data_IF_269502424917
#
_entry.id   IF_269502424917
#
_cell.length_a   1.000
_cell.length_b   1.000
_cell.length_c   1.000
_cell.angle_alpha   90.00
_cell.angle_beta   90.00
_cell.angle_gamma   90.00
#
_symmetry.space_group_name_H-M   'P 1'
#
loop_
_entity.id
_entity.type
_entity.pdbx_description
1 polymer ?
#
# COMPACT_ATOMS: atom_id res chain seq x y z
N UNK A 1 -0.67 -1.83 10.40
CA UNK A 1 -0.98 -2.50 9.84
C UNK A 1 -1.32 -1.64 8.22
N UNK A 2 -0.78 -2.09 6.98
CA UNK A 2 -0.75 -1.35 5.62
C UNK A 2 -2.40 -0.67 5.55
N UNK A 3 -3.19 -0.96 5.40
CA UNK A 3 -4.74 -1.18 5.30
C UNK A 3 -5.18 0.22 6.40
N UNK A 4 -5.04 -0.18 7.74
CA UNK A 4 -5.39 0.70 8.31
C UNK A 4 -4.78 2.56 8.41
N UNK A 5 -3.49 2.36 7.44
CA UNK A 5 -2.59 3.65 7.50
C UNK A 5 -3.69 4.09 6.04
N UNK A 6 -4.37 3.22 4.89
CA UNK A 6 -4.91 3.61 3.73
C UNK A 6 -6.21 4.14 4.81
N UNK A 7 -7.05 3.58 5.40
CA UNK A 7 -8.31 3.84 5.66
C UNK A 7 -8.68 5.06 5.92
N UNK A 8 -9.60 5.64 5.31
CA UNK A 8 -10.37 6.84 5.70
C UNK A 8 -9.07 8.10 4.37
N UNK A 9 -8.34 7.31 3.88
CA UNK A 9 -7.31 8.33 3.26
C UNK A 9 -7.86 8.50 1.89
N UNK A 10 -7.74 9.49 0.95
CA UNK A 10 -7.80 9.18 -0.71
C UNK A 10 -6.78 8.20 -1.68
N UNK A 11 -7.13 7.90 -2.88
CA UNK A 11 -6.20 7.55 -3.49
C UNK A 11 -4.89 7.76 -3.72
N UNK A 12 -4.92 9.77 -3.38
CA UNK A 12 -3.77 9.53 -3.97
C UNK A 12 -2.69 10.23 -2.53
N UNK A 13 -3.19 9.81 -1.49
CA UNK A 13 -2.52 9.61 -0.35
C UNK A 13 -1.68 8.55 0.26
N UNK A 14 -2.88 7.56 -0.05
CA UNK A 14 -2.75 5.94 -0.28
C UNK A 14 -1.72 5.54 -1.05
N UNK A 15 -1.40 6.29 -2.33
CA UNK A 15 -0.40 5.90 -3.36
C UNK A 15 1.13 6.51 -2.98
N UNK A 16 0.88 7.90 -2.09
CA UNK A 16 1.99 8.08 -0.96
C UNK A 16 2.68 7.53 0.07
N UNK A 17 1.75 6.51 0.63
CA UNK A 17 2.68 5.46 1.59
C UNK A 17 3.62 5.06 1.37
N UNK A 18 4.77 5.20 2.33
CA UNK A 18 5.73 4.17 2.17
C UNK A 18 5.57 3.67 3.24
N UNK A 19 7.04 2.68 3.15
CA UNK A 19 7.12 1.58 4.00
C UNK A 19 7.78 1.96 5.39
N UNK A 20 8.27 3.41 5.60
CA UNK A 20 8.73 3.97 6.71
C UNK A 20 7.47 4.14 7.31
N UNK A 21 6.50 5.34 6.36
CA UNK A 21 4.97 5.21 7.63
C UNK A 21 4.88 3.92 8.19
N UNK A 22 4.99 2.79 7.51
CA UNK A 22 4.72 1.75 8.15
C UNK A 22 5.84 1.36 8.99
N UNK A 23 6.51 1.42 9.18
CA UNK A 23 7.46 1.00 10.24
C UNK A 23 7.43 2.03 10.97
N UNK A 24 7.23 3.07 11.12
CA UNK A 24 7.22 4.06 12.10
C UNK A 24 5.40 3.77 12.71
N UNK A 25 4.54 3.35 11.85
CA UNK A 25 3.40 3.16 12.46
C UNK A 25 3.38 1.83 13.65
N UNK A 26 4.00 1.28 12.95
CA UNK A 26 4.30 -0.65 13.94
C UNK A 26 5.23 -0.28 15.32
N UNK A 27 5.66 0.91 15.71
CA UNK A 27 6.72 1.52 16.36
C UNK A 27 8.13 0.92 16.34
N UNK A 28 8.76 1.04 15.25
CA UNK A 28 9.96 0.60 15.02
C UNK A 28 9.87 -1.20 14.49
N UNK A 29 10.17 -1.29 13.16
CA UNK A 29 10.14 -3.11 12.87
C UNK A 29 11.85 -2.70 12.51
N UNK A 30 12.38 -4.08 13.30
CA UNK A 30 13.74 -4.09 12.88
C UNK A 30 14.18 -4.68 11.61
N UNK A 31 15.12 -4.69 10.58
CA UNK A 31 15.65 -4.00 9.59
C UNK A 31 15.15 -5.26 8.83
N UNK A 32 15.46 -6.53 9.69
CA UNK A 32 15.02 -8.22 8.68
C UNK A 32 13.38 -8.30 8.33
N UNK A 33 12.71 -7.39 9.41
CA UNK A 33 11.18 -7.48 8.92
C UNK A 33 10.84 -6.35 8.14
N UNK A 34 11.64 -6.02 7.55
CA UNK A 34 11.54 -4.36 6.39
C UNK A 34 11.05 -5.14 5.23
N UNK A 35 11.34 -6.13 4.51
CA UNK A 35 11.21 -7.37 3.46
C UNK A 35 9.59 -7.40 3.40
N UNK A 36 9.26 -7.93 4.31
CA UNK A 36 7.50 -7.68 4.57
C UNK A 36 6.30 -6.41 4.55
N UNK A 37 7.47 -5.43 5.06
CA UNK A 37 6.57 -3.82 4.51
C UNK A 37 6.63 -3.73 3.57
N UNK A 38 7.89 -3.72 3.02
CA UNK A 38 8.03 -3.74 1.35
C UNK A 38 6.89 -4.26 0.73
N UNK A 39 6.66 -5.70 0.66
CA UNK A 39 5.89 -6.45 0.03
C UNK A 39 4.22 -5.81 0.33
N UNK A 40 4.07 -5.31 1.48
CA UNK A 40 3.10 -4.66 2.01
C UNK A 40 2.21 -3.62 1.26
N UNK A 41 3.55 -2.83 1.03
CA UNK A 41 3.69 -1.20 0.46
C UNK A 41 3.25 -1.32 -1.24
N UNK A 42 4.14 -2.08 -1.75
CA UNK A 42 4.08 -2.97 -3.55
C UNK A 42 2.36 -3.12 -4.01
N UNK A 43 1.97 -4.09 -2.92
CA UNK A 43 0.99 -4.69 -3.01
C UNK A 43 -0.56 -3.74 -2.66
N UNK A 44 -0.45 -2.49 -1.89
CA UNK A 44 -0.82 -1.17 -1.62
C UNK A 44 -1.63 -1.22 -3.14
N UNK A 45 0.11 -0.53 -3.74
CA UNK A 45 0.04 0.70 -4.48
C UNK A 45 -0.53 -0.25 -5.91
N UNK A 46 -0.10 -1.57 -6.34
CA UNK A 46 -0.65 -2.49 -7.39
C UNK A 46 -2.40 -2.55 -6.92
N UNK A 47 -3.06 -2.71 -5.87
CA UNK A 47 -4.53 -2.44 -5.97
C UNK A 47 -5.04 -1.30 -6.20
N UNK A 48 -4.50 0.27 -5.72
CA UNK A 48 -4.59 1.05 -6.58
C UNK A 48 -4.25 1.56 -7.36
N UNK A 49 -3.21 1.06 -7.99
CA UNK A 49 -3.47 1.33 -9.95
C UNK A 49 -4.41 0.53 -10.42
N UNK A 50 -4.80 -1.18 -9.72
CA UNK A 50 -5.78 -1.53 -10.63
C UNK A 50 -7.23 -1.06 -10.12
N UNK A 51 -7.64 -0.76 -8.98
CA UNK A 51 -8.74 0.51 -8.83
C UNK A 51 -8.97 1.22 -9.70
N UNK A 52 -7.85 2.24 -9.93
CA UNK A 52 -7.99 3.10 -11.08
C UNK A 52 -7.88 2.57 -12.50
N UNK A 53 -7.34 1.83 -12.49
CA UNK A 53 -7.87 0.89 -13.83
C UNK A 53 -9.08 0.28 -14.50
N UNK A 54 -9.54 -0.02 -13.45
CA UNK A 54 -10.67 -0.99 -13.47
C UNK A 54 -11.74 0.08 -13.53
N UNK A 55 -11.95 0.84 -12.46
CA UNK A 55 -12.73 2.28 -12.37
C UNK A 55 -12.50 2.64 -14.21
N UNK A 56 -11.70 2.39 -14.94
CA UNK A 56 -11.53 2.84 -16.26
C UNK A 56 -11.52 2.12 -17.33
N UNK A 57 -12.65 0.71 -16.79
CA UNK A 57 -12.99 -0.12 -17.76
C UNK A 57 -11.50 -1.03 -18.01
N UNK A 58 -10.82 -1.77 -17.76
CA UNK A 58 -9.53 -2.77 -17.87
C UNK A 58 -9.96 -3.53 -17.50
N UNK A 59 -10.64 -4.61 -17.46
CA UNK A 59 -10.90 -6.08 -16.65
C UNK A 59 -9.88 -6.66 -17.45
N UNK A 60 -8.77 -7.08 -16.61
CA UNK A 60 -7.52 -8.53 -16.92
C UNK A 60 -7.02 -8.62 -15.74
N UNK A 61 -8.53 -9.98 -15.13
CA UNK A 61 -7.82 -11.09 -14.51
C UNK A 61 -6.93 -11.86 -15.56
N UNK A 62 -5.86 -11.85 -15.03
CA UNK A 62 -4.56 -13.26 -15.24
C UNK A 62 -4.89 -14.34 -14.48
#
# INVERSE_FOLDING_TARGET
MVTQLAMGKTLEEADNITYENLAESLKGLPPIKMHCSSMATKALKKAIIDYKTKSGGKNNGK
#
